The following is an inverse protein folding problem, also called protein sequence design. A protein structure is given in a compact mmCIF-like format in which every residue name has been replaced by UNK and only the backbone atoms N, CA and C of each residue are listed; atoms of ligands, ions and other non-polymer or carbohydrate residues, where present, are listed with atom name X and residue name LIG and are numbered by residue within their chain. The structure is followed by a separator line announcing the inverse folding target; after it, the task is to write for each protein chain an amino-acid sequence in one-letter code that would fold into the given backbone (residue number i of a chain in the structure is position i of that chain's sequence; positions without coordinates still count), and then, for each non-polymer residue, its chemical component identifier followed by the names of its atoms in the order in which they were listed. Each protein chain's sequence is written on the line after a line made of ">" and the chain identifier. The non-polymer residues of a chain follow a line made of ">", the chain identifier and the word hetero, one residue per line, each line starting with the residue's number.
data_IF_565265532228
#
_entry.id   IF_565265532228
#
_cell.length_a   1.000
_cell.length_b   1.000
_cell.length_c   1.000
_cell.angle_alpha   90.00
_cell.angle_beta   90.00
_cell.angle_gamma   90.00
#
_symmetry.space_group_name_H-M   'P 1'
#
loop_
_entity.id
_entity.type
_entity.pdbx_description
1 polymer ?
#
# COMPACT_ATOMS: atom_id res chain seq x y z
N UNK A 1 13.16 -8.15 -8.59
CA UNK A 1 11.91 -8.81 -9.46
C UNK A 1 10.92 -8.02 -8.91
N UNK A 2 10.11 -7.30 -9.30
CA UNK A 2 9.38 -6.76 -8.81
C UNK A 2 8.16 -7.86 -9.12
N UNK A 3 7.36 -8.35 -7.96
CA UNK A 3 6.30 -9.04 -8.37
C UNK A 3 5.00 -8.19 -8.31
N UNK A 4 4.28 -7.77 -9.73
CA UNK A 4 3.14 -7.03 -10.08
C UNK A 4 2.03 -8.21 -9.51
N UNK A 5 1.10 -7.74 -8.72
CA UNK A 5 0.07 -8.18 -8.49
C UNK A 5 -1.14 -8.34 -9.71
N UNK A 6 -1.34 -8.74 -9.80
CA UNK A 6 -2.63 -9.58 -11.19
C UNK A 6 -3.99 -8.62 -10.76
N UNK A 7 -4.59 -8.70 -9.30
CA UNK A 7 -5.87 -8.07 -8.80
C UNK A 7 -5.29 -7.37 -7.79
N UNK A 8 -5.85 -6.37 -7.52
CA UNK A 8 -5.97 -5.16 -6.47
C UNK A 8 -7.31 -4.75 -5.78
N UNK A 9 -6.81 -4.56 -4.44
CA UNK A 9 -7.75 -3.72 -3.69
C UNK A 9 -8.14 -2.63 -3.73
N UNK A 10 -9.08 -1.77 -3.16
CA UNK A 10 -9.12 -0.09 -3.72
C UNK A 10 -8.27 0.90 -3.00
N UNK A 11 -7.62 -0.36 -1.68
CA UNK A 11 -6.60 0.96 -1.18
C UNK A 11 -5.50 0.40 -1.81
N UNK A 12 -5.08 -0.41 -1.99
CA UNK A 12 -3.73 -0.75 -3.42
C UNK A 12 -4.29 -0.34 -4.06
N UNK A 13 -5.50 -0.23 -5.39
CA UNK A 13 -5.50 0.66 -6.21
C UNK A 13 -5.49 2.66 -6.21
N UNK A 14 -6.01 2.71 -4.79
CA UNK A 14 -5.93 4.02 -4.13
C UNK A 14 -4.09 4.47 -4.27
N UNK A 15 -3.23 3.74 -3.40
CA UNK A 15 -1.81 4.29 -3.75
C UNK A 15 -1.29 4.33 -5.18
N UNK A 16 -1.66 3.96 -6.49
CA UNK A 16 -1.30 3.29 -7.18
C UNK A 16 -1.63 5.49 -8.01
N UNK A 17 -2.55 5.93 -7.70
CA UNK A 17 -3.11 7.73 -7.82
C UNK A 17 -2.58 8.59 -7.04
N UNK A 18 -1.80 8.21 -5.44
CA UNK A 18 -2.05 8.94 -4.36
C UNK A 18 -3.11 9.23 -3.68
N UNK A 19 -4.28 8.31 -4.05
CA UNK A 19 -5.78 8.95 -3.34
C UNK A 19 -6.42 7.95 -2.49
N UNK A 20 -7.04 8.02 -1.50
CA UNK A 20 -7.92 6.84 -0.77
C UNK A 20 -9.02 5.94 -1.86
N UNK A 21 -9.00 4.81 -0.80
CA UNK A 21 -9.89 4.26 -1.21
C UNK A 21 -11.33 4.72 -1.26
N UNK A 22 -11.45 5.47 -1.01
CA UNK A 22 -13.27 5.55 -1.16
C UNK A 22 -12.90 6.91 -2.57
N UNK A 23 -11.81 7.58 -2.39
CA UNK A 23 -11.75 8.62 -3.58
C UNK A 23 -11.49 7.67 -5.06
N UNK A 24 -10.77 6.33 -5.36
CA UNK A 24 -11.01 5.25 -6.04
C UNK A 24 -12.28 4.20 -6.25
N UNK A 25 -12.68 4.13 -5.39
CA UNK A 25 -14.15 3.98 -5.59
C UNK A 25 -15.35 4.91 -5.90
N UNK A 26 -14.63 6.39 -5.72
CA UNK A 26 -15.75 7.27 -6.39
C UNK A 26 -15.61 7.02 -8.16
N UNK A 27 -14.36 7.14 -8.43
CA UNK A 27 -13.97 7.30 -9.37
C UNK A 27 -14.35 6.05 -10.67
N UNK A 28 -14.49 4.95 -9.97
CA UNK A 28 -15.17 3.36 -10.16
C UNK A 28 -16.38 3.62 -10.37
N UNK A 29 -17.36 4.44 -10.00
CA UNK A 29 -18.50 5.12 -10.01
C UNK A 29 -18.65 5.72 -10.93
N UNK A 30 -18.42 6.41 -11.43
CA UNK A 30 -18.28 8.12 -12.42
C UNK A 30 -17.86 6.83 -13.78
N UNK A 31 -17.13 5.82 -13.72
CA UNK A 31 -16.53 5.39 -14.53
C UNK A 31 -18.08 3.61 -15.06
N UNK A 32 -19.20 4.23 -14.15
CA UNK A 32 -20.04 2.95 -14.54
C UNK A 32 -19.31 1.32 -14.16
N UNK A 33 -18.57 1.26 -13.32
CA UNK A 33 -18.14 0.31 -12.71
C UNK A 33 -18.01 -0.21 -11.59
N UNK A 34 -18.50 0.31 -10.90
CA UNK A 34 -19.75 0.39 -9.59
C UNK A 34 -20.65 1.04 -9.56
N UNK A 35 -21.76 0.17 -8.87
CA UNK A 35 -23.18 0.89 -8.42
C UNK A 35 -23.02 1.94 -7.56
N UNK A 36 -24.24 2.95 -7.08
CA UNK A 36 -24.30 3.97 -5.85
C UNK A 36 -24.15 3.25 -4.73
N UNK A 37 -24.67 1.92 -4.55
CA UNK A 37 -24.37 1.27 -3.41
C UNK A 37 -23.12 1.06 -3.17
N UNK A 38 -22.15 1.01 -4.44
CA UNK A 38 -20.49 0.53 -4.04
C UNK A 38 -20.24 -0.87 -4.00
N UNK A 39 -21.25 -1.67 -4.73
CA UNK A 39 -21.30 -2.95 -5.30
C UNK A 39 -20.25 -2.94 -6.86
N UNK A 40 -19.63 -3.68 -7.06
CA UNK A 40 -19.18 -3.78 -9.08
C UNK A 40 -20.51 -3.93 -9.52
N UNK A 41 -20.56 -3.30 -10.96
CA UNK A 41 -21.42 -3.29 -11.87
C UNK A 41 -21.69 -4.56 -12.63
N UNK A 42 -22.51 -5.07 -13.17
CA UNK A 42 -22.89 -6.27 -14.05
C UNK A 42 -21.39 -6.35 -15.16
N UNK A 43 -21.69 -4.75 -15.34
CA UNK A 43 -20.52 -4.41 -16.68
C UNK A 43 -19.21 -4.73 -16.05
N UNK A 44 -18.99 -4.46 -14.98
CA UNK A 44 -17.28 -4.84 -14.04
C UNK A 44 -16.90 -6.37 -14.09
N UNK A 45 -17.92 -7.18 -13.91
CA UNK A 45 -17.90 -8.75 -13.58
C UNK A 45 -17.67 -9.09 -15.22
N UNK A 46 -18.85 -8.31 -16.10
CA UNK A 46 -18.86 -8.85 -17.29
C UNK A 46 -17.79 -8.64 -18.14
N UNK A 47 -17.15 -8.01 -18.29
CA UNK A 47 -15.93 -7.58 -19.27
C UNK A 47 -14.43 -7.52 -18.22
N UNK A 48 -14.41 -8.41 -17.29
CA UNK A 48 -12.87 -8.98 -16.29
C UNK A 48 -12.79 -7.59 -15.73
N UNK A 49 -13.09 -6.57 -15.24
CA UNK A 49 -12.79 -5.98 -14.30
C UNK A 49 -12.71 -5.81 -13.08
N UNK A 50 -13.41 -7.17 -12.46
CA UNK A 50 -13.38 -7.55 -10.85
C UNK A 50 -14.14 -9.21 -10.65
N UNK A 51 -12.93 -9.37 -9.77
CA UNK A 51 -13.62 -10.71 -9.65
C UNK A 51 -13.63 -10.89 -7.98
N UNK A 52 -14.26 -11.72 -7.35
CA UNK A 52 -14.56 -12.15 -5.96
C UNK A 52 -13.27 -13.13 -5.45
N UNK A 53 -12.79 -12.76 -4.31
CA UNK A 53 -11.15 -13.27 -3.49
C UNK A 53 -12.28 -13.73 -2.81
N UNK A 54 -11.59 -14.67 -2.07
CA UNK A 54 -12.07 -15.08 -0.80
C UNK A 54 -11.59 -14.76 0.91
N UNK A 55 -11.96 -14.30 1.67
CA UNK A 55 -11.42 -13.63 2.44
C UNK A 55 -10.86 -14.63 4.00
N UNK A 56 -10.33 -15.92 3.68
CA UNK A 56 -10.23 -16.85 4.45
C UNK A 56 -10.70 -17.33 5.77
N UNK A 57 -11.91 -15.94 6.20
CA UNK A 57 -13.09 -16.04 7.37
C UNK A 57 -14.78 -16.64 7.08
N UNK A 58 -14.85 -17.13 5.94
CA UNK A 58 -16.18 -17.26 5.33
C UNK A 58 -16.37 -16.13 4.75
N UNK A 59 -16.23 -15.31 3.98
CA UNK A 59 -16.36 -14.45 3.68
C UNK A 59 -16.12 -14.03 2.02
N UNK A 60 -16.40 -12.97 1.26
CA UNK A 60 -15.61 -12.58 0.09
C UNK A 60 -15.39 -10.96 0.12
N UNK A 61 -14.36 -10.61 -0.77
CA UNK A 61 -14.37 -9.24 -1.18
C UNK A 61 -13.63 -9.13 -2.70
N UNK A 62 -13.98 -8.17 -2.88
CA UNK A 62 -14.00 -7.86 -4.54
C UNK A 62 -12.52 -7.25 -5.01
N UNK A 63 -11.75 -7.52 -5.70
CA UNK A 63 -10.41 -7.26 -6.04
C UNK A 63 -10.35 -7.03 -7.50
N UNK A 64 -9.93 -5.89 -8.18
CA UNK A 64 -9.90 -5.22 -9.02
C UNK A 64 -9.00 -5.42 -10.26
N UNK A 65 -9.30 -5.96 -11.63
CA UNK A 65 -8.10 -6.22 -12.63
C UNK A 65 -7.00 -4.98 -12.69
N UNK A 66 -5.91 -5.30 -12.16
CA UNK A 66 -4.70 -3.93 -12.50
C UNK A 66 -4.57 -3.58 -13.94
N UNK A 67 -4.45 -4.17 -14.24
CA UNK A 67 -4.07 -3.56 -15.99
C UNK A 67 -5.50 -2.94 -16.78
N UNK A 68 -6.68 -3.32 -16.44
CA UNK A 68 -7.66 -3.01 -17.09
C UNK A 68 -8.23 -2.42 -16.39
N UNK A 69 -7.98 -1.87 -15.08
CA UNK A 69 -8.76 -1.15 -14.38
C UNK A 69 -8.02 0.43 -14.50
N UNK A 70 -6.41 0.67 -14.14
CA UNK A 70 -6.17 0.97 -14.63
C UNK A 70 -5.64 1.80 -15.73
N UNK A 71 -5.81 1.10 -16.98
CA UNK A 71 -6.24 1.52 -18.18
C UNK A 71 -7.46 2.15 -18.63
N UNK A 72 -8.59 1.95 -17.81
CA UNK A 72 -9.80 2.92 -17.69
C UNK A 72 -9.59 4.34 -17.15
N UNK A 73 -8.99 3.85 -15.77
CA UNK A 73 -8.94 5.28 -15.24
C UNK A 73 -7.90 6.57 -15.38
N UNK A 74 -6.89 5.87 -16.39
CA UNK A 74 -6.09 7.10 -17.40
C UNK A 74 -6.50 7.75 -18.31
N UNK A 75 -7.28 6.66 -19.01
CA UNK A 75 -8.52 6.94 -19.87
C UNK A 75 -9.63 8.26 -19.46
N UNK A 76 -10.24 8.10 -18.56
CA UNK A 76 -10.28 8.68 -17.67
C UNK A 76 -9.77 10.14 -17.26
N UNK A 77 -8.58 10.26 -17.63
CA UNK A 77 -7.23 11.10 -17.45
C UNK A 77 -6.92 10.87 -15.86
N UNK A 78 -7.55 10.39 -14.72
CA UNK A 78 -6.87 9.91 -13.81
C UNK A 78 -5.02 9.60 -14.10
N UNK A 79 -3.62 10.36 -13.36
CA UNK A 79 -2.88 9.51 -13.56
C UNK A 79 -2.38 9.15 -12.52
N UNK A 80 -1.56 8.10 -12.75
CA UNK A 80 -0.80 6.88 -11.83
C UNK A 80 0.66 8.06 -11.19
N UNK A 81 0.88 8.06 -9.71
CA UNK A 81 2.16 8.05 -9.54
C UNK A 81 3.49 7.60 -10.39
N UNK A 82 4.36 8.40 -10.74
CA UNK A 82 5.25 7.87 -11.27
C UNK A 82 5.77 6.75 -9.87
N UNK A 83 6.21 5.53 -10.00
CA UNK A 83 6.73 4.92 -8.97
C UNK A 83 7.81 4.89 -8.85
N UNK A 84 8.56 6.16 -9.46
CA UNK A 84 9.74 6.86 -9.22
C UNK A 84 10.04 7.80 -8.20
N UNK A 85 8.63 8.38 -7.94
CA UNK A 85 8.63 9.55 -6.66
C UNK A 85 7.81 8.58 -5.47
N UNK A 86 7.91 7.29 -5.54
CA UNK A 86 7.75 7.32 -4.21
C UNK A 86 9.12 7.28 -3.40
N UNK A 87 8.87 7.97 -2.91
CA UNK A 87 10.03 8.97 -2.01
C UNK A 87 11.03 8.20 -1.50
N UNK A 88 11.72 7.68 -1.92
CA UNK A 88 13.33 6.67 -1.46
C UNK A 88 13.24 6.75 0.13
N UNK A 89 12.82 6.26 0.83
CA UNK A 89 13.04 6.53 2.18
C UNK A 89 14.73 5.78 1.99
N UNK A 90 15.71 6.49 2.46
CA UNK A 90 16.83 6.28 2.10
C UNK A 90 16.92 6.24 3.89
N UNK A 91 17.73 5.36 3.97
CA UNK A 91 17.81 4.62 5.90
C UNK A 91 19.00 5.14 5.43
N UNK A 92 19.51 6.11 6.57
CA UNK A 92 20.26 6.57 6.94
C UNK A 92 20.89 6.08 8.48
N UNK A 93 21.68 5.11 8.74
CA UNK A 93 22.42 4.89 9.93
C UNK A 93 22.95 6.20 10.88
N UNK A 94 23.15 6.08 11.54
CA UNK A 94 22.46 4.77 12.86
C UNK A 94 21.19 5.12 13.03
N UNK A 95 20.79 4.45 13.67
CA UNK A 95 19.32 4.13 13.74
C UNK A 95 18.83 4.25 15.66
N UNK A 96 17.90 5.17 15.75
CA UNK A 96 17.53 5.22 17.42
C UNK A 96 16.34 4.89 17.28
N UNK A 97 16.16 3.97 18.55
CA UNK A 97 14.64 3.65 19.07
C UNK A 97 13.92 4.66 20.22
N UNK A 98 12.29 4.88 19.36
CA UNK A 98 12.16 5.74 20.63
C UNK A 98 10.29 5.09 20.88
N UNK A 99 9.87 4.85 22.05
CA UNK A 99 8.83 4.46 22.39
C UNK A 99 7.69 5.53 22.30
N UNK A 100 6.64 5.78 21.58
CA UNK A 100 5.63 6.80 21.44
C UNK A 100 4.44 6.35 22.20
N UNK A 101 4.63 5.59 23.52
CA UNK A 101 3.41 5.72 24.26
C UNK A 101 2.23 5.17 24.32
N UNK A 102 2.18 4.56 22.71
CA UNK A 102 0.94 4.50 22.11
C UNK A 102 0.84 3.14 21.49
N UNK A 103 1.65 1.98 22.31
CA UNK A 103 1.66 0.58 22.02
C UNK A 103 2.65 0.45 20.99
N UNK A 104 3.73 1.17 20.58
CA UNK A 104 4.81 1.09 19.49
C UNK A 104 5.77 1.15 19.93
N UNK A 105 6.87 1.43 19.00
CA UNK A 105 8.40 1.80 18.85
C UNK A 105 8.56 2.46 17.35
N UNK A 106 8.77 3.45 17.48
CA UNK A 106 9.35 4.06 16.33
C UNK A 106 10.73 3.94 16.00
N UNK A 107 11.53 3.26 15.25
CA UNK A 107 12.41 3.69 14.84
C UNK A 107 13.15 4.72 14.17
N UNK A 108 14.01 5.62 14.32
CA UNK A 108 14.44 6.45 13.49
C UNK A 108 15.89 6.45 12.85
N UNK A 109 16.01 7.22 11.50
CA UNK A 109 16.94 7.28 10.59
C UNK A 109 17.84 8.54 11.44
N UNK A 110 18.76 8.52 11.14
CA UNK A 110 20.27 9.56 11.83
C UNK A 110 19.69 10.89 11.52
N UNK A 111 18.41 11.11 10.67
CA UNK A 111 18.05 12.65 10.37
C UNK A 111 17.00 12.77 11.13
N UNK A 112 16.28 12.10 12.34
CA UNK A 112 15.26 12.34 12.91
C UNK A 112 13.86 11.43 12.52
N UNK A 113 13.87 11.44 11.08
CA UNK A 113 12.66 10.99 10.46
C UNK A 113 12.62 9.32 10.95
N UNK A 114 11.44 8.83 11.15
CA UNK A 114 10.65 7.55 11.64
C UNK A 114 10.36 6.62 10.16
N UNK A 115 11.34 5.53 10.09
CA UNK A 115 11.85 5.04 9.21
C UNK A 115 11.12 3.37 9.27
N UNK A 116 10.48 3.13 10.38
CA UNK A 116 9.76 1.50 10.70
C UNK A 116 8.94 2.18 11.88
N UNK A 117 7.82 1.12 12.11
CA UNK A 117 6.71 1.50 13.13
C UNK A 117 6.61 0.12 13.70
N UNK A 118 6.80 -0.23 14.43
CA UNK A 118 6.97 -1.52 15.35
C UNK A 118 6.06 -1.41 16.40
N UNK A 119 4.89 -2.93 15.85
CA UNK A 119 3.83 -3.07 17.27
C UNK A 119 4.63 -4.10 17.92
N UNK A 120 4.44 -3.95 19.46
CA UNK A 120 5.38 -5.47 20.14
C UNK A 120 6.11 -5.29 21.21
N UNK A 121 6.73 -5.70 21.56
CA UNK A 121 7.68 -5.92 23.14
C UNK A 121 8.81 -4.93 22.07
N UNK A 122 9.45 -4.29 23.80
CA UNK A 122 10.84 -3.67 23.36
C UNK A 122 11.96 -4.75 23.10
N UNK A 123 12.25 -5.92 23.31
CA UNK A 123 13.16 -6.89 22.75
C UNK A 123 13.05 -7.11 21.41
N UNK A 124 11.81 -7.23 20.87
CA UNK A 124 11.50 -7.21 19.43
C UNK A 124 12.15 -5.82 18.34
N UNK A 125 11.70 -4.77 19.02
CA UNK A 125 12.37 -2.92 18.58
C UNK A 125 13.61 -3.44 18.56
N UNK A 126 14.58 -3.46 19.75
CA UNK A 126 16.07 -3.39 19.98
C UNK A 126 16.60 -4.51 19.30
N UNK A 127 15.98 -5.44 19.34
CA UNK A 127 16.38 -6.42 17.73
C UNK A 127 16.86 -6.29 16.55
N UNK A 128 15.49 -5.66 15.63
CA UNK A 128 15.83 -4.96 14.93
C UNK A 128 16.30 -3.42 14.70
N UNK A 129 16.49 -3.11 15.69
CA UNK A 129 17.73 -1.64 15.79
C UNK A 129 18.81 -1.75 15.33
N UNK A 130 19.58 -3.29 16.39
CA UNK A 130 20.25 -3.84 16.38
C UNK A 130 20.61 -4.05 15.11
N UNK A 131 20.14 -5.30 14.29
CA UNK A 131 20.38 -5.76 13.28
C UNK A 131 20.17 -4.50 12.12
N UNK A 132 19.79 -3.70 12.19
CA UNK A 132 19.68 -1.50 11.18
C UNK A 132 21.29 -1.78 11.02
N UNK A 133 21.11 -1.15 12.23
CA UNK A 133 22.96 -0.37 12.64
C UNK A 133 24.16 -1.28 11.98
N UNK A 134 23.69 -2.94 12.29
CA UNK A 134 25.05 -3.80 11.91
C UNK A 134 24.91 -3.79 10.65
N UNK A 135 23.91 -3.41 9.73
CA UNK A 135 23.81 -3.64 7.86
C UNK A 135 24.34 -2.37 7.85
N UNK A 136 23.79 -1.01 8.36
CA UNK A 136 24.54 0.10 8.38
C UNK A 136 26.04 -0.03 8.62
N UNK A 137 27.27 -0.40 9.77
CA UNK A 137 28.37 -0.74 9.95
C UNK A 137 29.06 -1.23 9.10
N UNK A 138 27.89 -2.03 8.17
CA UNK A 138 28.82 -3.08 7.30
C UNK A 138 28.33 -2.18 5.81
N UNK A 139 28.01 -0.88 5.15
CA UNK A 139 27.88 -0.44 4.34
C UNK A 139 26.72 -1.29 3.32
N UNK A 140 25.73 -2.11 4.14
CA UNK A 140 24.26 -2.91 3.40
C UNK A 140 23.39 -2.19 3.28
N UNK A 141 23.42 -0.67 3.37
CA UNK A 141 22.15 0.17 3.52
C UNK A 141 22.35 1.36 2.56
#
# INVERSE_FOLDING_TARGET
>A
MNYEYKYLNLTQLGKLFDVTSHVSGKWLKELGLRSADGKPSARAFNEGFVVQADNGRGGYYYVWHRKKTIAELESAGHRQIDSTEADEVSLHGPFDLSNNGSNGYEIKNSDGATCVWLVGEEFQANRLVSLMNLAHKRGHL
#
